data_IF_619327907349
#
_entry.id   IF_619327907349
#
_cell.length_a   1.000
_cell.length_b   1.000
_cell.length_c   1.000
_cell.angle_alpha   90.00
_cell.angle_beta   90.00
_cell.angle_gamma   90.00
#
_symmetry.space_group_name_H-M   'P 1'
#
loop_
_entity.id
_entity.type
_entity.pdbx_description
1 polymer ?
#
# COMPACT_ATOMS: atom_id res chain seq x y z
N UNK A 1 20.33 10.67 -2.50
CA UNK A 1 18.77 10.49 -2.36
C UNK A 1 18.36 10.97 -3.36
N UNK A 2 17.14 10.36 -4.32
CA UNK A 2 16.44 10.96 -5.45
C UNK A 2 15.52 11.99 -4.65
N UNK A 3 15.85 13.42 -5.25
CA UNK A 3 14.81 14.47 -4.50
C UNK A 3 13.75 15.19 -4.96
N UNK A 4 13.14 14.12 -6.15
CA UNK A 4 11.74 14.67 -6.03
C UNK A 4 10.89 13.06 -6.40
N UNK A 5 9.74 13.34 -5.86
CA UNK A 5 8.97 12.20 -6.22
C UNK A 5 8.92 11.17 -7.54
N UNK A 6 9.40 10.09 -7.38
CA UNK A 6 9.32 9.77 -9.24
C UNK A 6 7.95 9.02 -9.43
N UNK A 7 7.07 10.07 -10.21
CA UNK A 7 6.13 9.29 -10.85
C UNK A 7 5.76 8.81 -12.18
N UNK A 8 5.06 7.97 -12.57
CA UNK A 8 4.37 7.45 -14.24
C UNK A 8 5.01 8.68 -14.63
N UNK A 9 4.61 10.06 -14.94
CA UNK A 9 5.34 11.22 -15.51
C UNK A 9 6.45 11.16 -15.40
N UNK A 10 7.85 11.10 -14.62
CA UNK A 10 9.07 11.24 -14.88
C UNK A 10 9.41 10.34 -15.87
N UNK A 11 8.69 9.12 -15.76
CA UNK A 11 9.19 8.13 -17.05
C UNK A 11 9.47 8.26 -18.44
N UNK A 12 8.68 9.55 -18.69
CA UNK A 12 8.47 10.23 -19.96
C UNK A 12 10.21 11.08 -20.40
N UNK A 13 10.52 11.46 -19.30
CA UNK A 13 12.10 11.87 -19.93
C UNK A 13 13.04 10.91 -19.69
N UNK A 14 13.17 9.83 -19.10
CA UNK A 14 13.80 8.76 -19.07
C UNK A 14 13.99 7.56 -20.39
N UNK A 15 12.37 7.71 -20.77
CA UNK A 15 11.96 6.83 -22.07
C UNK A 15 11.89 7.17 -23.25
N UNK A 16 11.28 8.22 -23.07
CA UNK A 16 10.17 9.15 -24.24
C UNK A 16 9.29 8.60 -24.78
N UNK A 17 8.54 8.05 -23.30
CA UNK A 17 7.30 8.29 -23.61
C UNK A 17 6.23 9.27 -23.02
N UNK A 18 5.31 8.56 -23.56
CA UNK A 18 4.19 10.13 -23.31
C UNK A 18 3.63 9.54 -21.70
N UNK A 19 4.05 10.08 -20.55
CA UNK A 19 3.65 10.06 -19.79
C UNK A 19 2.10 9.62 -18.94
N UNK A 20 1.42 10.86 -19.19
CA UNK A 20 0.27 10.53 -19.26
C UNK A 20 -0.57 9.10 -20.08
N UNK A 21 -0.29 8.88 -20.86
CA UNK A 21 -0.97 7.72 -22.13
C UNK A 21 -0.40 6.72 -20.62
N UNK A 22 0.85 6.61 -20.64
CA UNK A 22 1.53 5.46 -19.58
C UNK A 22 0.57 5.37 -18.30
N UNK A 23 0.70 6.36 -17.96
CA UNK A 23 -0.33 6.37 -16.28
C UNK A 23 -1.36 5.78 -16.63
N UNK A 24 -2.28 6.21 -17.50
CA UNK A 24 -3.77 5.70 -17.71
C UNK A 24 -3.27 4.02 -18.12
N UNK A 25 -2.61 4.09 -18.99
CA UNK A 25 -2.39 2.58 -19.34
C UNK A 25 -2.28 1.04 -18.52
N UNK A 26 -1.49 2.09 -17.32
CA UNK A 26 -0.13 1.23 -16.11
C UNK A 26 -1.75 1.02 -15.27
N UNK A 27 -2.52 2.34 -14.47
CA UNK A 27 -4.02 1.80 -14.05
C UNK A 27 -4.90 0.91 -14.50
N UNK A 28 -5.34 1.59 -15.41
CA UNK A 28 -6.46 0.83 -16.22
C UNK A 28 -6.27 -0.34 -17.01
N UNK A 29 -5.51 -1.19 -17.17
CA UNK A 29 -4.84 -2.31 -17.69
C UNK A 29 -3.93 -3.20 -17.30
N UNK A 30 -2.48 -2.10 -16.95
CA UNK A 30 -0.96 -3.30 -16.67
C UNK A 30 -1.05 -3.79 -14.72
N UNK A 31 -1.19 -2.81 -14.36
CA UNK A 31 -1.36 -3.20 -12.99
C UNK A 31 -2.07 -4.12 -12.00
N UNK A 32 -3.40 -4.49 -13.07
CA UNK A 32 -4.51 -5.33 -13.31
C UNK A 32 -5.25 -4.54 -11.55
N UNK A 33 -5.15 -3.27 -11.27
CA UNK A 33 -5.52 -2.24 -10.21
C UNK A 33 -7.35 -2.46 -10.12
N UNK A 34 -7.87 -2.51 -11.54
CA UNK A 34 -9.21 -2.60 -11.75
C UNK A 34 -9.88 -4.00 -11.17
N UNK A 35 -9.00 -4.61 -11.25
CA UNK A 35 -9.05 -5.86 -10.92
C UNK A 35 -8.73 -6.55 -9.49
N UNK A 36 -8.49 -5.90 -8.19
CA UNK A 36 -8.25 -5.45 -6.83
C UNK A 36 -9.52 -5.85 -6.45
N UNK A 37 -9.42 -7.35 -5.56
CA UNK A 37 -10.38 -7.58 -4.73
C UNK A 37 -10.95 -6.55 -3.97
N UNK A 38 -10.06 -5.73 -3.00
CA UNK A 38 -9.86 -5.10 -1.86
C UNK A 38 -10.44 -3.70 -2.88
N UNK A 39 -10.84 -3.13 -3.53
CA UNK A 39 -10.39 -2.19 -4.61
C UNK A 39 -11.52 -0.95 -3.81
N UNK A 40 -13.50 -1.31 -3.41
CA UNK A 40 -14.18 -1.03 -2.63
C UNK A 40 -13.97 -0.31 -1.63
N UNK A 41 -12.60 -0.56 -0.85
CA UNK A 41 -12.49 -0.65 0.24
C UNK A 41 -11.32 -0.01 0.91
N UNK A 42 -9.92 -0.44 -0.35
CA UNK A 42 -8.50 0.00 -0.35
C UNK A 42 -8.23 1.45 -0.05
N UNK A 43 -8.90 2.69 0.11
CA UNK A 43 -9.04 3.64 0.64
C UNK A 43 -9.32 4.18 2.51
N UNK A 44 -9.47 3.04 2.46
CA UNK A 44 -10.25 2.97 3.98
C UNK A 44 -8.76 1.52 4.67
N UNK A 45 -8.88 0.44 4.18
CA UNK A 45 -7.81 -0.77 4.77
C UNK A 45 -7.36 -1.28 3.59
N UNK A 46 -6.16 -2.27 4.02
CA UNK A 46 -6.27 -3.66 2.73
C UNK A 46 -5.30 -4.94 3.87
N UNK A 47 -5.46 -5.52 3.52
CA UNK A 47 -5.09 -7.07 4.16
C UNK A 47 -4.21 -7.75 3.03
N UNK A 48 -3.65 -7.93 3.81
CA UNK A 48 -2.61 -9.57 2.99
C UNK A 48 -1.88 -10.40 4.41
N UNK A 49 -3.19 -11.41 4.39
CA UNK A 49 -3.04 -11.99 5.70
C UNK A 49 -1.61 -13.17 5.31
N UNK A 50 -1.92 -13.86 3.72
CA UNK A 50 -0.61 -14.36 3.98
C UNK A 50 0.92 -13.91 3.75
N UNK A 51 1.04 -12.94 3.74
CA UNK A 51 2.53 -11.81 4.45
C UNK A 51 2.63 -12.52 6.08
N UNK A 52 1.31 -12.84 6.27
CA UNK A 52 1.90 -13.31 8.41
C UNK A 52 3.04 -13.84 8.44
N UNK A 53 3.57 -13.57 9.65
CA UNK A 53 4.90 -14.54 9.77
C UNK A 53 5.07 -14.12 12.29
N UNK A 54 5.71 -15.16 12.48
CA UNK A 54 5.91 -14.96 13.66
C UNK A 54 6.39 -13.82 14.64
N UNK A 55 7.04 -12.94 13.78
CA UNK A 55 7.58 -11.31 14.20
C UNK A 55 6.51 -10.61 13.45
N UNK A 56 5.48 -9.80 14.06
CA UNK A 56 4.93 -9.01 13.74
C UNK A 56 4.92 -7.59 14.01
N UNK A 57 5.32 -6.35 13.48
CA UNK A 57 5.58 -4.86 13.76
C UNK A 57 4.36 -4.30 13.57
N UNK A 58 3.46 -3.26 13.94
CA UNK A 58 3.08 -2.19 14.17
C UNK A 58 3.54 -0.76 13.91
N UNK A 59 3.36 -0.37 13.30
CA UNK A 59 3.84 1.32 13.06
C UNK A 59 2.61 2.33 12.39
N UNK A 60 2.78 3.30 13.17
CA UNK A 60 1.97 4.20 12.67
C UNK A 60 2.84 5.94 11.88
N UNK A 61 2.15 6.10 10.88
CA UNK A 61 2.91 6.89 10.02
C UNK A 61 2.10 8.00 9.17
N UNK A 62 2.53 9.56 9.24
CA UNK A 62 1.82 10.11 8.84
C UNK A 62 2.05 10.16 7.26
N UNK A 63 1.24 9.89 6.54
CA UNK A 63 1.73 10.28 4.80
C UNK A 63 1.42 11.96 4.47
N UNK A 64 1.89 12.23 3.38
CA UNK A 64 1.35 13.75 3.13
C UNK A 64 0.20 14.22 3.53
N UNK A 65 0.16 15.61 3.77
CA UNK A 65 -1.14 16.39 3.52
C UNK A 65 -1.78 16.21 5.42
N UNK A 66 -1.20 15.60 6.65
CA UNK A 66 -1.49 14.65 7.72
C UNK A 66 -2.61 14.04 7.57
N UNK A 67 -2.60 12.84 6.63
CA UNK A 67 -2.90 11.66 6.35
C UNK A 67 -2.53 10.77 7.70
N UNK A 68 -3.42 10.35 8.37
CA UNK A 68 -2.41 9.33 9.22
C UNK A 68 -2.54 7.76 8.89
N UNK A 69 -1.70 6.86 8.91
CA UNK A 69 -1.87 5.36 8.81
C UNK A 69 -1.48 4.49 9.87
N UNK A 70 -1.52 3.29 9.87
CA UNK A 70 -1.60 1.98 10.95
C UNK A 70 -0.83 1.12 10.20
N UNK A 71 0.31 0.65 9.92
CA UNK A 71 0.94 -0.42 8.92
C UNK A 71 1.58 -1.84 10.23
N UNK A 72 0.41 -2.80 9.41
CA UNK A 72 1.56 -4.05 9.94
C UNK A 72 2.38 -4.97 9.01
N UNK A 73 3.36 -5.25 9.53
CA UNK A 73 4.72 -5.68 8.71
C UNK A 73 4.88 -6.47 9.73
N UNK A 74 5.29 -7.59 8.46
CA UNK A 74 6.16 -9.06 9.00
C UNK A 74 7.64 -8.44 9.02
N UNK A 75 8.26 -8.82 10.00
CA UNK A 75 9.56 -8.41 10.49
C UNK A 75 10.53 -9.50 10.05
N UNK A 76 10.28 -10.26 9.91
CA UNK A 76 11.03 -11.97 9.33
C UNK A 76 11.17 -11.94 7.62
N UNK A 77 10.35 -10.78 7.21
CA UNK A 77 10.89 -10.69 5.57
C UNK A 77 11.82 -9.71 5.16
N UNK A 78 12.11 -8.83 6.49
CA UNK A 78 13.28 -7.59 6.30
C UNK A 78 12.87 -6.64 5.48
N UNK A 79 11.11 -6.19 5.63
CA UNK A 79 10.73 -5.58 4.47
C UNK A 79 11.45 -5.88 3.26
N UNK A 80 11.28 -6.76 2.82
CA UNK A 80 11.29 -7.54 1.69
C UNK A 80 9.96 -7.08 0.78
N UNK A 81 9.86 -7.99 -0.32
CA UNK A 81 8.75 -9.26 -0.57
C UNK A 81 7.87 -9.55 0.85
N UNK A 82 6.46 -9.52 0.30
CA UNK A 82 5.77 -9.88 1.52
C UNK A 82 5.61 -9.78 2.68
N UNK A 83 6.21 -8.58 3.00
CA UNK A 83 6.57 -8.09 4.34
C UNK A 83 5.15 -7.46 4.77
N UNK A 84 4.58 -6.68 4.15
CA UNK A 84 3.03 -5.80 4.42
C UNK A 84 2.18 -6.67 4.81
N UNK A 85 1.40 -6.38 5.88
CA UNK A 85 0.34 -7.77 6.55
C UNK A 85 -1.19 -6.70 6.46
N UNK A 86 -1.03 -5.48 6.91
CA UNK A 86 -1.94 -4.26 6.69
C UNK A 86 -1.85 -3.03 6.64
N UNK A 87 -2.63 -2.58 6.29
CA UNK A 87 -2.78 -0.91 6.07
C UNK A 87 -4.37 -0.53 6.42
N UNK A 88 -3.98 0.16 7.41
CA UNK A 88 -5.21 0.78 7.66
C UNK A 88 -5.30 2.36 8.08
N UNK A 89 -6.04 3.39 7.29
CA UNK A 89 -6.23 4.63 7.10
C UNK A 89 -6.86 4.59 8.49
N UNK A 90 -6.15 5.70 9.38
CA UNK A 90 -6.15 6.56 10.32
C UNK A 90 -5.42 5.33 11.78
N UNK A 91 -5.19 6.33 13.16
CA UNK A 91 -5.00 5.31 14.32
C UNK A 91 -5.51 4.78 15.31
N UNK A 92 -6.70 5.02 15.17
CA UNK A 92 -7.27 5.03 16.17
C UNK A 92 -7.45 3.45 16.71
N UNK A 93 -7.10 3.01 17.55
CA UNK A 93 -7.43 1.82 18.30
C UNK A 93 -8.13 0.61 17.78
N UNK A 94 -9.27 1.72 18.32
CA UNK A 94 -10.74 0.90 18.32
C UNK A 94 -11.05 0.21 16.10
N UNK A 95 -10.44 1.03 15.51
CA UNK A 95 -10.89 0.90 14.20
C UNK A 95 -9.90 -0.08 13.60
N UNK A 96 -8.64 0.34 14.13
CA UNK A 96 -7.38 -0.91 13.53
C UNK A 96 -7.65 -2.28 13.72
N UNK A 97 -8.21 -2.26 15.50
CA UNK A 97 -8.54 -4.01 15.81
C UNK A 97 -9.95 -3.75 15.30
N UNK A 98 -10.76 -3.50 14.80
CA UNK A 98 -11.93 -3.61 14.27
C UNK A 98 -11.36 -4.62 12.58
N UNK A 99 -10.41 -3.52 11.69
CA UNK A 99 -9.52 -4.25 10.52
C UNK A 99 -9.02 -5.58 10.85
N UNK A 100 -8.58 -5.95 11.54
CA UNK A 100 -7.55 -6.63 11.58
C UNK A 100 -8.21 -7.87 12.74
N UNK A 101 -9.50 -7.77 12.79
CA UNK A 101 -10.09 -8.72 13.52
C UNK A 101 -10.87 -9.52 11.88
N UNK A 102 -10.57 -9.23 10.78
CA UNK A 102 -11.28 -9.57 9.54
C UNK A 102 -10.15 -10.71 8.75
N UNK A 103 -8.97 -10.24 9.41
CA UNK A 103 -7.95 -11.62 8.87
C UNK A 103 -8.46 -13.21 9.71
N UNK A 104 -9.50 -13.70 9.17
CA UNK A 104 -9.79 -15.09 9.65
C UNK A 104 -8.53 -16.20 9.80
N UNK A 105 -8.88 -16.78 10.87
CA UNK A 105 -7.96 -18.00 11.17
C UNK A 105 -7.38 -18.86 9.89
#
# INVERSE_FOLDING_TARGET
METSPVTCRTLEEFYHIDGHTFEKKYKEVLSGYRNWEQLSHADKWMLFPENMGPRLAIDETSLSNGELYTFVSNRDSCTRECSLVAVVAGTKSEDVIAVLQRIDE
#
